data_IF_611048179165
#
_entry.id   IF_611048179165
#
_cell.length_a   1.000
_cell.length_b   1.000
_cell.length_c   1.000
_cell.angle_alpha   90.00
_cell.angle_beta   90.00
_cell.angle_gamma   90.00
#
_symmetry.space_group_name_H-M   'P 1'
#
loop_
_entity.id
_entity.type
_entity.pdbx_description
1 polymer ?
#
# COMPACT_ATOMS: atom_id res chain seq x y z
N UNK A 1 -18.63 69.38 -1.94
CA UNK A 1 -19.03 68.27 -0.93
C UNK A 1 -18.05 67.77 -0.83
N UNK A 2 -17.97 68.06 0.50
CA UNK A 2 -16.88 66.62 1.07
C UNK A 2 -17.39 66.10 1.90
N UNK A 3 -16.60 64.91 1.74
CA UNK A 3 -16.58 63.72 2.93
C UNK A 3 -15.37 62.82 2.71
N UNK A 4 -14.31 62.63 3.64
CA UNK A 4 -13.61 62.11 5.12
C UNK A 4 -13.45 60.66 4.40
N UNK A 5 -11.98 60.54 4.58
CA UNK A 5 -11.32 59.11 5.16
C UNK A 5 -11.62 58.68 6.30
N UNK A 6 -11.83 57.92 7.17
CA UNK A 6 -10.98 57.50 8.17
C UNK A 6 -9.89 56.28 7.77
N UNK A 7 -8.41 56.22 8.80
CA UNK A 7 -7.79 55.00 8.41
C UNK A 7 -7.80 53.46 9.03
N UNK A 8 -7.20 52.54 8.55
CA UNK A 8 -6.07 52.04 8.69
C UNK A 8 -6.51 50.95 10.36
N UNK A 9 -6.67 49.51 9.99
CA UNK A 9 -6.44 48.71 11.27
C UNK A 9 -5.55 47.33 10.61
N UNK A 10 -3.72 47.64 11.65
CA UNK A 10 -3.36 46.73 11.29
C UNK A 10 -3.34 45.69 12.85
N UNK A 11 -3.37 44.38 12.65
CA UNK A 11 -3.61 43.72 13.78
C UNK A 11 -2.15 42.93 13.47
N UNK A 12 -1.33 42.85 14.47
CA UNK A 12 -0.29 42.08 14.12
C UNK A 12 -0.56 40.61 15.70
N UNK A 13 0.42 39.83 15.43
CA UNK A 13 0.57 38.76 16.87
C UNK A 13 -0.44 37.69 16.57
N UNK A 14 -0.26 36.67 16.68
CA UNK A 14 0.05 35.52 18.06
C UNK A 14 1.32 34.70 17.34
N UNK A 15 2.24 34.56 17.96
CA UNK A 15 3.69 33.99 18.53
C UNK A 15 2.42 32.97 18.95
N UNK A 16 2.78 31.23 18.82
CA UNK A 16 2.91 30.09 19.48
C UNK A 16 3.95 29.36 19.43
N UNK A 17 5.10 29.25 20.36
CA UNK A 17 5.65 28.58 20.56
C UNK A 17 5.46 27.53 21.68
N UNK A 18 5.27 26.19 21.13
CA UNK A 18 5.29 25.36 22.19
C UNK A 18 6.00 23.82 21.81
N UNK A 19 7.01 23.73 23.01
CA UNK A 19 7.97 22.97 23.31
C UNK A 19 7.90 21.52 22.99
N UNK A 20 9.55 21.12 22.72
CA UNK A 20 9.38 19.68 23.01
C UNK A 20 9.34 18.74 24.26
N UNK A 21 8.47 17.89 24.51
CA UNK A 21 8.76 16.75 25.23
C UNK A 21 9.04 15.41 24.47
N UNK A 22 10.14 15.21 24.37
CA UNK A 22 10.63 13.50 24.57
C UNK A 22 10.73 13.13 25.98
N UNK A 23 10.06 11.64 25.69
CA UNK A 23 10.53 10.59 26.64
C UNK A 23 10.09 9.24 26.23
N UNK A 24 11.47 8.40 25.95
CA UNK A 24 11.97 7.48 25.65
C UNK A 24 11.30 6.31 26.86
N UNK A 25 10.30 5.54 26.23
CA UNK A 25 10.06 4.46 27.41
C UNK A 25 10.01 3.11 26.81
N UNK A 26 10.75 2.29 26.82
CA UNK A 26 10.92 0.42 26.55
C UNK A 26 10.22 0.25 27.64
N UNK A 27 8.71 -0.60 27.07
CA UNK A 27 8.32 -1.74 28.08
C UNK A 27 7.63 -2.81 26.39
N UNK A 28 8.47 -4.22 26.78
CA UNK A 28 7.40 -4.67 26.62
C UNK A 28 6.40 -4.92 27.77
N UNK A 29 5.11 -5.59 27.69
CA UNK A 29 4.97 -7.49 28.77
C UNK A 29 4.03 -7.64 27.30
N UNK A 30 4.25 -9.35 27.43
CA UNK A 30 3.87 -10.28 28.57
C UNK A 30 2.50 -10.46 28.45
N UNK A 31 2.36 -11.89 28.63
CA UNK A 31 0.90 -12.11 28.18
C UNK A 31 -0.21 -12.32 29.64
N UNK A 32 -1.39 -12.26 28.91
CA UNK A 32 -2.32 -12.76 29.74
C UNK A 32 -3.49 -13.58 29.49
N UNK A 33 -3.37 -14.86 29.53
CA UNK A 33 -4.99 -15.34 30.03
C UNK A 33 -5.45 -15.69 31.03
N UNK A 34 -6.89 -15.91 31.36
CA UNK A 34 -7.44 -17.34 31.78
C UNK A 34 -8.32 -16.86 30.87
N UNK A 35 -9.28 -17.69 30.38
CA UNK A 35 -9.87 -19.30 31.27
C UNK A 35 -11.14 -19.18 31.57
N UNK A 36 -12.14 -20.07 31.13
CA UNK A 36 -13.20 -21.23 31.66
C UNK A 36 -14.95 -20.54 31.47
N UNK A 37 -15.43 -21.40 31.10
CA UNK A 37 -16.92 -21.47 31.25
C UNK A 37 -17.75 -22.51 30.28
N UNK A 38 -17.93 -23.43 30.31
CA UNK A 38 -19.14 -24.75 30.79
C UNK A 38 -20.59 -24.36 29.50
N UNK A 39 -20.70 -25.43 29.02
CA UNK A 39 -21.08 -27.04 29.54
C UNK A 39 -22.43 -27.21 28.69
N UNK A 40 -21.73 -28.08 28.27
CA UNK A 40 -22.90 -29.57 27.68
C UNK A 40 -24.36 -29.38 26.61
N UNK A 41 -25.08 -30.47 26.22
CA UNK A 41 -25.13 -31.30 24.65
C UNK A 41 -26.59 -31.34 24.06
N UNK A 42 -26.40 -31.51 23.17
CA UNK A 42 -27.93 -32.24 22.61
C UNK A 42 -27.17 -33.93 21.79
N UNK A 43 -28.17 -34.49 21.88
CA UNK A 43 -28.24 -36.03 21.66
C UNK A 43 -28.78 -36.09 20.63
N UNK A 44 -28.80 -37.08 19.36
CA UNK A 44 -29.37 -37.61 18.57
C UNK A 44 -28.86 -39.41 18.40
N UNK A 45 -30.08 -39.92 18.15
CA UNK A 45 -29.87 -41.24 18.47
C UNK A 45 -29.32 -42.34 17.40
N UNK A 46 -28.66 -43.23 17.97
CA UNK A 46 -28.24 -44.56 17.10
C UNK A 46 -29.77 -45.36 16.82
N UNK A 47 -29.83 -45.42 15.29
CA UNK A 47 -31.42 -46.51 15.00
C UNK A 47 -30.23 -47.09 13.93
N UNK A 48 -30.09 -48.58 14.82
CA UNK A 48 -29.61 -50.43 14.16
C UNK A 48 -30.58 -50.47 12.82
N UNK A 49 -30.52 -50.78 11.66
CA UNK A 49 -31.13 -51.39 10.85
C UNK A 49 -30.32 -51.86 9.86
N UNK A 50 -29.79 -53.13 10.68
CA UNK A 50 -29.06 -54.27 9.51
C UNK A 50 -30.01 -54.55 8.06
N UNK A 51 -28.91 -54.58 7.59
CA UNK A 51 -29.44 -54.94 5.74
C UNK A 51 -27.85 -55.37 4.75
N UNK A 52 -27.55 -56.34 4.30
CA UNK A 52 -26.37 -57.00 4.13
C UNK A 52 -25.44 -56.00 2.44
N UNK A 53 -24.30 -56.19 2.76
CA UNK A 53 -23.14 -55.46 1.83
C UNK A 53 -23.38 -56.52 0.83
N UNK A 54 -23.58 -55.64 -0.19
CA UNK A 54 -23.91 -56.59 -1.80
C UNK A 54 -21.61 -56.61 -2.10
N UNK A 55 -21.93 -57.88 -3.33
CA UNK A 55 -20.53 -57.90 -3.02
C UNK A 55 -19.45 -56.92 -3.70
N UNK A 56 -18.31 -57.02 -3.53
CA UNK A 56 -16.98 -56.12 -3.88
C UNK A 56 -16.74 -56.39 -4.68
N UNK A 57 -17.18 -55.59 -5.75
CA UNK A 57 -16.78 -55.17 -7.29
C UNK A 57 -15.12 -54.58 -7.05
N UNK A 58 -14.17 -55.39 -7.16
CA UNK A 58 -12.62 -54.52 -7.68
C UNK A 58 -12.74 -53.73 -8.21
N UNK A 59 -13.20 -52.65 -8.40
CA UNK A 59 -12.65 -51.79 -9.46
C UNK A 59 -11.38 -51.17 -9.29
N UNK A 60 -10.53 -51.81 -10.41
CA UNK A 60 -9.18 -51.46 -10.80
C UNK A 60 -8.97 -50.15 -10.94
N UNK A 61 -8.73 -49.36 -9.63
CA UNK A 61 -8.69 -47.94 -10.10
C UNK A 61 -7.36 -47.82 -11.08
N UNK A 62 -8.01 -47.08 -12.20
CA UNK A 62 -7.56 -46.46 -13.37
C UNK A 62 -6.12 -45.81 -12.88
N UNK A 63 -5.02 -46.04 -12.87
CA UNK A 63 -4.09 -45.23 -12.36
C UNK A 63 -4.16 -44.15 -13.51
N UNK A 64 -4.59 -42.56 -12.71
CA UNK A 64 -4.42 -41.44 -13.35
C UNK A 64 -3.24 -41.13 -13.62
N UNK A 65 -3.20 -40.66 -15.31
CA UNK A 65 -1.81 -40.34 -15.73
C UNK A 65 -1.14 -39.77 -14.96
N UNK A 66 -0.01 -40.30 -14.50
CA UNK A 66 1.42 -39.14 -13.56
C UNK A 66 1.62 -37.92 -14.66
N UNK A 67 0.51 -36.74 -14.24
CA UNK A 67 0.82 -35.29 -15.27
C UNK A 67 2.62 -35.24 -14.95
N UNK A 68 3.49 -35.74 -15.28
CA UNK A 68 4.26 -35.18 -15.88
C UNK A 68 4.41 -33.89 -16.35
N UNK A 69 4.22 -32.96 -14.89
CA UNK A 69 4.14 -31.52 -14.96
C UNK A 69 5.61 -31.09 -15.56
N UNK A 70 5.84 -31.56 -17.29
CA UNK A 70 6.87 -30.69 -18.09
C UNK A 70 6.29 -29.71 -17.27
N UNK A 71 7.68 -28.87 -16.69
CA UNK A 71 7.55 -27.42 -16.21
C UNK A 71 7.94 -26.84 -17.26
N UNK A 72 7.33 -26.92 -18.70
CA UNK A 72 8.08 -25.56 -19.62
C UNK A 72 8.28 -23.99 -18.64
N UNK A 73 8.59 -23.98 -18.09
CA UNK A 73 9.87 -21.93 -18.04
C UNK A 73 9.69 -21.78 -19.41
N UNK A 74 8.20 -21.24 -19.50
CA UNK A 74 7.53 -20.37 -20.28
C UNK A 74 8.54 -19.25 -20.36
N UNK A 75 9.41 -18.87 -21.52
CA UNK A 75 9.92 -17.45 -21.26
C UNK A 75 9.07 -16.74 -21.19
N UNK A 76 8.60 -16.25 -20.04
CA UNK A 76 7.92 -15.16 -20.00
C UNK A 76 8.50 -13.68 -20.44
N UNK A 77 7.95 -13.43 -21.50
CA UNK A 77 8.35 -12.08 -22.53
C UNK A 77 7.83 -10.70 -21.59
N UNK A 78 8.71 -10.54 -20.15
CA UNK A 78 8.98 -9.79 -19.55
C UNK A 78 9.30 -8.28 -20.19
N UNK A 79 8.45 -6.94 -20.00
CA UNK A 79 8.55 -5.99 -21.16
C UNK A 79 9.03 -4.57 -20.09
N UNK A 80 9.65 -4.06 -20.24
CA UNK A 80 9.99 -2.69 -19.41
C UNK A 80 9.26 -1.93 -20.30
N UNK A 81 8.04 -0.96 -19.72
CA UNK A 81 7.60 -0.17 -20.19
C UNK A 81 8.64 1.37 -19.85
N UNK A 82 8.74 2.10 -21.04
CA UNK A 82 9.33 3.45 -20.55
C UNK A 82 8.27 4.53 -20.23
N UNK A 83 8.37 4.77 -18.83
CA UNK A 83 7.87 6.18 -18.55
C UNK A 83 7.82 7.18 -19.54
N UNK A 84 6.76 8.10 -19.24
CA UNK A 84 6.17 9.09 -20.21
C UNK A 84 5.03 8.62 -20.60
N UNK A 85 5.07 9.64 -21.57
CA UNK A 85 4.09 9.90 -22.57
C UNK A 85 3.91 8.00 -23.12
N UNK A 86 4.87 8.02 -23.35
CA UNK A 86 4.74 6.41 -24.07
C UNK A 86 4.11 5.23 -23.17
N UNK A 87 4.82 5.38 -21.82
CA UNK A 87 4.15 4.30 -21.13
C UNK A 87 2.31 4.51 -21.11
N UNK A 88 1.89 5.88 -21.38
CA UNK A 88 0.25 6.43 -21.09
C UNK A 88 -0.24 6.06 -22.68
N UNK A 89 0.45 6.69 -23.86
CA UNK A 89 0.02 6.23 -25.07
C UNK A 89 -0.12 4.51 -25.43
N UNK A 90 1.08 3.97 -25.00
CA UNK A 90 1.06 3.02 -25.54
C UNK A 90 0.32 1.62 -24.97
N UNK A 91 0.43 1.69 -23.41
CA UNK A 91 -0.14 0.67 -22.64
C UNK A 91 -1.25 1.47 -21.47
N UNK A 92 -1.62 2.40 -20.57
CA UNK A 92 -2.37 3.13 -19.95
C UNK A 92 -3.94 2.87 -20.48
N UNK A 93 -3.73 3.79 -21.93
CA UNK A 93 -5.14 3.70 -22.44
C UNK A 93 -5.31 2.66 -23.02
N UNK A 94 -4.96 1.56 -23.18
CA UNK A 94 -5.21 -0.05 -23.99
C UNK A 94 -5.38 -1.02 -22.83
N UNK A 95 -5.02 -0.57 -21.34
CA UNK A 95 -5.31 -1.32 -20.12
C UNK A 95 -6.59 -0.61 -19.70
N UNK A 96 -8.03 -0.35 -20.17
CA UNK A 96 -8.72 0.21 -19.95
C UNK A 96 -10.05 -0.78 -19.04
N UNK A 97 -10.45 -0.28 -17.87
CA UNK A 97 -11.61 -1.01 -17.00
C UNK A 97 -13.15 -1.34 -17.55
N UNK A 98 -13.79 -1.86 -17.10
CA UNK A 98 -15.10 -2.15 -17.28
C UNK A 98 -16.02 -0.71 -17.64
N UNK A 99 -15.64 0.26 -17.44
CA UNK A 99 -16.11 1.82 -17.49
C UNK A 99 -15.16 2.27 -18.44
N UNK A 100 -14.46 1.84 -19.18
CA UNK A 100 -13.61 2.82 -20.25
C UNK A 100 -12.32 3.71 -19.13
N UNK A 101 -12.37 3.15 -17.95
CA UNK A 101 -11.26 4.02 -17.50
C UNK A 101 -9.92 3.42 -17.21
N UNK A 102 -8.99 4.11 -17.75
CA UNK A 102 -7.62 3.91 -16.74
C UNK A 102 -7.21 3.01 -15.63
N UNK A 103 -6.52 2.93 -15.09
CA UNK A 103 -5.88 2.32 -13.73
C UNK A 103 -6.55 4.19 -12.79
N UNK A 104 -7.48 3.16 -11.55
CA UNK A 104 -7.54 3.95 -10.50
C UNK A 104 -6.62 4.58 -9.82
N UNK A 105 -6.14 5.30 -9.03
CA UNK A 105 -5.05 6.41 -8.36
C UNK A 105 -5.34 5.56 -6.83
N UNK A 106 -6.34 5.47 -6.61
CA UNK A 106 -6.99 5.53 -5.36
C UNK A 106 -7.72 3.88 -5.41
N UNK A 107 -6.96 2.53 -4.86
CA UNK A 107 -7.56 1.05 -4.58
C UNK A 107 -8.64 1.40 -3.27
N UNK A 108 -8.88 0.30 -3.11
CA UNK A 108 -9.63 -0.28 -2.61
C UNK A 108 -9.54 -1.49 -1.64
N UNK A 109 -9.07 -2.04 -0.47
CA UNK A 109 -9.11 -3.10 -0.35
C UNK A 109 -10.30 -4.06 -0.26
N UNK A 110 -10.77 -5.20 -1.15
CA UNK A 110 -11.75 -5.95 -1.53
C UNK A 110 -12.05 -6.59 -0.09
N UNK A 111 -13.76 -6.21 0.41
CA UNK A 111 -14.49 -7.05 1.39
C UNK A 111 -14.15 -8.03 1.83
N UNK A 112 -13.82 -9.31 0.89
CA UNK A 112 -13.46 -10.42 0.48
C UNK A 112 -12.23 -10.97 1.37
N UNK A 113 -11.36 -9.64 1.55
CA UNK A 113 -9.63 -9.73 1.64
C UNK A 113 -9.98 -10.42 3.54
N UNK A 114 -9.05 -11.05 3.75
CA UNK A 114 -9.23 -11.75 5.13
C UNK A 114 -7.90 -11.58 5.53
N UNK A 115 -6.29 -11.45 5.35
CA UNK A 115 -5.05 -11.36 5.22
C UNK A 115 -5.16 -10.18 6.02
N UNK A 116 -4.28 -9.57 6.76
CA UNK A 116 -4.22 -8.39 7.26
C UNK A 116 -2.69 -7.93 6.51
N UNK A 117 -3.28 -6.25 6.53
CA UNK A 117 -2.52 -5.41 5.56
C UNK A 117 -1.63 -4.92 6.31
N UNK A 118 -0.16 -4.69 6.03
CA UNK A 118 0.64 -4.04 6.95
C UNK A 118 1.71 -3.22 5.76
N UNK A 119 3.11 -2.79 6.05
CA UNK A 119 4.48 -2.27 5.31
C UNK A 119 4.82 -3.61 4.28
N UNK A 120 5.32 -3.19 2.97
CA UNK A 120 5.68 -4.61 2.60
C UNK A 120 4.48 -5.81 2.01
N UNK A 121 3.78 -5.57 2.15
CA UNK A 121 2.69 -6.15 1.66
C UNK A 121 2.10 -5.90 0.00
N UNK A 122 1.99 -7.08 -0.56
CA UNK A 122 1.70 -7.42 -1.86
C UNK A 122 0.69 -8.15 -2.05
N UNK A 123 0.16 -6.48 -2.82
CA UNK A 123 -1.21 -6.69 -3.85
C UNK A 123 -1.26 -6.76 -5.08
N UNK A 124 -2.79 -7.31 -5.44
CA UNK A 124 -2.82 -7.67 -6.58
C UNK A 124 -4.42 -6.99 -6.67
N UNK A 125 -4.53 -5.85 -7.91
CA UNK A 125 -5.52 -4.72 -8.22
C UNK A 125 -6.31 -5.41 -9.59
N UNK A 126 -7.18 -6.07 -9.39
CA UNK A 126 -7.76 -6.66 -10.95
C UNK A 126 -8.99 -5.48 -11.23
N UNK A 127 -8.23 -4.97 -12.36
CA UNK A 127 -8.60 -3.92 -13.30
C UNK A 127 -10.33 -4.57 -13.89
N UNK A 128 -9.44 -5.33 -14.76
CA UNK A 128 -10.36 -6.69 -15.45
C UNK A 128 -9.96 -7.99 -15.74
N UNK A 129 -10.49 -9.09 -16.46
CA UNK A 129 -10.43 -10.38 -16.14
C UNK A 129 -9.28 -10.38 -16.73
N UNK A 130 -8.73 -9.52 -17.72
CA UNK A 130 -7.23 -9.86 -17.93
C UNK A 130 -5.99 -9.21 -17.64
N UNK A 131 -6.31 -8.08 -16.97
CA UNK A 131 -5.41 -7.47 -16.28
C UNK A 131 -5.28 -7.37 -15.11
N UNK A 132 -4.29 -7.83 -14.46
CA UNK A 132 -3.64 -7.98 -13.21
C UNK A 132 -3.10 -6.83 -12.69
N UNK A 133 -2.88 -5.75 -11.88
CA UNK A 133 -1.66 -4.70 -11.47
C UNK A 133 -1.37 -5.10 -10.14
N UNK A 134 -0.16 -5.46 -10.54
CA UNK A 134 0.70 -5.49 -9.19
C UNK A 134 1.17 -4.96 -7.62
N UNK A 135 1.04 -4.51 -6.96
CA UNK A 135 1.89 -3.32 -6.22
C UNK A 135 2.03 -3.89 -4.56
N UNK A 136 3.20 -3.24 -4.14
CA UNK A 136 3.53 -3.34 -2.68
C UNK A 136 3.48 -2.13 -1.67
N UNK A 137 3.01 -2.17 -0.36
CA UNK A 137 2.46 -1.25 0.42
C UNK A 137 4.20 -0.86 0.68
N UNK A 138 4.81 0.65 0.62
CA UNK A 138 5.50 1.30 0.80
C UNK A 138 5.63 2.14 2.47
N UNK A 139 4.35 2.80 2.36
CA UNK A 139 4.64 4.20 3.02
C UNK A 139 2.97 4.10 3.78
N UNK A 140 3.12 4.20 4.87
CA UNK A 140 1.41 4.78 5.63
C UNK A 140 1.35 6.48 5.67
N UNK A 141 0.50 6.71 5.42
CA UNK A 141 0.09 8.41 5.20
C UNK A 141 -0.89 8.61 6.30
N UNK A 142 -2.08 8.36 6.80
CA UNK A 142 -2.81 8.43 7.60
C UNK A 142 -3.91 7.96 7.56
N UNK A 143 -4.90 7.59 8.93
CA UNK A 143 -5.65 6.83 9.49
C UNK A 143 -6.62 7.86 9.84
N UNK A 144 -7.74 7.11 10.06
CA UNK A 144 -8.99 7.71 11.42
C UNK A 144 -9.46 6.82 11.61
N UNK A 145 -10.84 6.57 12.27
CA UNK A 145 -11.60 5.74 13.10
C UNK A 145 -11.47 4.38 12.42
N UNK A 146 -12.02 4.26 11.40
CA UNK A 146 -12.64 3.12 11.20
C UNK A 146 -11.65 3.17 9.22
N UNK A 147 -10.26 3.56 9.10
CA UNK A 147 -9.82 3.35 7.98
C UNK A 147 -8.11 3.89 7.64
N UNK A 148 -7.57 3.68 7.07
CA UNK A 148 -6.08 3.46 6.85
C UNK A 148 -5.92 4.04 5.34
N UNK A 149 -5.14 5.16 5.05
CA UNK A 149 -4.39 5.58 3.70
C UNK A 149 -2.80 5.29 3.52
N UNK A 150 -3.04 4.18 2.56
CA UNK A 150 -1.21 3.73 1.98
C UNK A 150 -1.07 3.97 0.89
N UNK A 151 0.54 4.66 0.81
CA UNK A 151 0.76 4.65 -0.49
C UNK A 151 1.63 3.78 -1.05
N UNK A 152 1.05 2.97 -2.09
CA UNK A 152 1.89 1.86 -3.09
C UNK A 152 2.72 2.00 -4.35
N UNK A 153 3.40 1.09 -4.34
CA UNK A 153 4.29 1.40 -5.25
C UNK A 153 3.90 0.48 -6.50
N UNK A 154 3.68 0.55 -7.54
CA UNK A 154 3.33 -0.25 -8.58
C UNK A 154 3.86 -0.49 -9.04
N UNK A 155 4.48 -2.16 -8.95
CA UNK A 155 5.93 -3.69 -9.84
C UNK A 155 5.28 -3.81 -11.22
N UNK A 156 4.00 -3.76 -11.60
CA UNK A 156 3.67 -4.00 -12.81
C UNK A 156 2.37 -4.67 -13.35
N UNK A 157 2.15 -5.46 -14.67
CA UNK A 157 0.97 -5.85 -14.94
C UNK A 157 1.25 -7.18 -15.13
N UNK A 158 0.22 -8.21 -14.82
CA UNK A 158 0.34 -9.37 -15.50
C UNK A 158 -1.24 -9.05 -16.70
N UNK A 159 -1.10 -9.15 -17.98
CA UNK A 159 -2.06 -9.40 -18.76
C UNK A 159 -1.65 -10.58 -19.75
N UNK A 160 -2.97 -10.73 -20.74
CA UNK A 160 -2.96 -12.04 -21.52
C UNK A 160 -1.86 -11.70 -22.51
N UNK A 161 -1.18 -10.69 -22.32
CA UNK A 161 0.02 -10.76 -23.43
C UNK A 161 1.46 -11.00 -22.82
N UNK A 162 1.42 -11.24 -21.56
CA UNK A 162 2.39 -11.48 -20.48
C UNK A 162 2.88 -10.31 -19.58
N UNK A 163 3.72 -9.87 -18.81
CA UNK A 163 4.24 -9.39 -18.26
C UNK A 163 5.21 -7.85 -18.53
N UNK A 164 4.31 -6.62 -17.41
CA UNK A 164 5.17 -5.32 -18.31
C UNK A 164 5.38 -4.69 -17.22
N UNK A 165 6.48 -3.79 -16.11
CA UNK A 165 6.42 -3.45 -15.66
C UNK A 165 7.03 -2.14 -15.88
N UNK A 166 6.38 -0.79 -15.42
CA UNK A 166 7.56 0.69 -15.33
C UNK A 166 8.69 0.46 -15.42
N UNK A 167 9.44 1.13 -16.17
CA UNK A 167 11.22 1.55 -15.93
C UNK A 167 11.19 2.48 -14.77
N UNK A 168 10.58 2.74 -14.12
CA UNK A 168 10.85 3.46 -13.19
C UNK A 168 9.69 3.39 -12.03
N UNK A 169 9.62 3.98 -11.08
CA UNK A 169 8.69 4.37 -10.17
C UNK A 169 7.64 4.91 -10.32
N UNK A 170 6.35 4.21 -9.63
CA UNK A 170 4.93 4.73 -10.19
C UNK A 170 3.62 4.32 -9.18
N UNK A 171 3.31 5.49 -8.27
CA UNK A 171 2.59 5.22 -7.28
C UNK A 171 1.08 5.44 -7.16
N UNK A 172 0.47 5.01 -6.51
CA UNK A 172 -0.47 4.53 -6.26
C UNK A 172 -1.18 4.78 -4.78
N UNK A 173 -2.39 4.19 -4.49
CA UNK A 173 -2.80 4.80 -2.94
C UNK A 173 -3.89 3.47 -3.03
N UNK A 174 -4.00 3.35 -1.33
CA UNK A 174 -4.82 2.08 -0.80
C UNK A 174 -5.64 2.43 0.00
N UNK A 175 -6.76 2.29 0.16
CA UNK A 175 -7.73 2.75 1.35
C UNK A 175 -7.99 1.19 2.05
N UNK A 176 -7.92 1.28 3.48
CA UNK A 176 -8.01 -0.14 3.81
C UNK A 176 -8.80 0.32 4.92
N UNK A 177 -9.83 -0.87 5.54
CA UNK A 177 -10.38 -0.83 6.91
C UNK A 177 -9.57 -1.10 7.89
N UNK A 178 -9.81 -0.26 9.23
CA UNK A 178 -8.49 -0.16 9.93
C UNK A 178 -8.52 -1.52 10.37
N UNK A 179 -9.44 -2.34 10.93
CA UNK A 179 -9.69 -3.70 11.20
C UNK A 179 -8.84 -4.57 10.30
N UNK A 180 -8.30 -4.66 8.77
CA UNK A 180 -7.90 -5.39 8.50
C UNK A 180 -6.46 -4.50 8.17
N UNK A 181 -5.84 -4.27 9.26
CA UNK A 181 -4.26 -3.38 8.83
C UNK A 181 -3.64 -4.07 10.31
N UNK A 182 -2.50 -4.21 10.43
CA UNK A 182 -1.60 -4.97 11.12
C UNK A 182 -1.38 -3.85 12.86
N UNK A 183 -2.20 -4.39 14.04
CA UNK A 183 -2.49 -3.77 15.32
C UNK A 183 -1.29 -2.75 15.99
N UNK A 184 -0.55 -2.74 15.11
CA UNK A 184 0.55 -1.78 15.48
C UNK A 184 -0.06 -0.19 14.68
N UNK A 185 -1.01 -0.31 13.65
CA UNK A 185 -1.72 0.95 12.84
C UNK A 185 -2.86 1.22 13.86
N UNK A 186 -3.52 0.36 14.59
CA UNK A 186 -4.80 0.31 15.47
C UNK A 186 -4.12 1.34 16.21
N UNK A 187 -2.94 1.49 17.17
CA UNK A 187 -2.69 2.57 18.20
C UNK A 187 -2.84 3.81 18.19
N UNK A 188 -3.43 4.57 19.09
CA UNK A 188 -3.83 6.28 19.18
C UNK A 188 -2.62 6.58 18.62
N UNK A 189 -1.54 6.10 18.87
CA UNK A 189 -0.33 7.45 18.50
C UNK A 189 -0.21 7.68 16.75
N UNK A 190 -0.98 6.52 15.87
CA UNK A 190 -1.22 6.80 14.50
C UNK A 190 -2.53 7.71 14.20
N UNK A 191 -3.24 7.57 15.12
CA UNK A 191 -4.50 8.47 15.01
C UNK A 191 -4.06 10.00 14.55
N UNK A 192 -3.53 10.43 13.71
CA UNK A 192 -3.36 11.67 13.73
C UNK A 192 -4.29 12.54 13.04
N UNK A 193 -5.39 12.42 12.54
CA UNK A 193 -6.49 12.91 11.67
C UNK A 193 -7.72 12.56 12.00
N UNK A 194 -8.97 13.12 12.71
CA UNK A 194 -10.21 13.21 13.04
C UNK A 194 -11.26 13.90 11.67
N UNK A 195 -11.67 13.08 11.05
CA UNK A 195 -12.71 13.57 10.24
C UNK A 195 -13.80 13.13 9.89
N UNK A 196 -15.10 13.95 10.00
CA UNK A 196 -16.35 13.51 9.79
C UNK A 196 -16.55 13.17 8.33
N UNK A 197 -16.13 12.94 7.39
CA UNK A 197 -15.87 12.36 5.94
C UNK A 197 -14.98 11.40 6.34
N UNK A 198 -15.90 10.25 5.02
CA UNK A 198 -15.06 9.06 5.27
C UNK A 198 -13.54 9.51 3.96
N UNK A 199 -12.42 8.66 5.00
CA UNK A 199 -11.19 9.21 4.15
C UNK A 199 -10.95 8.98 2.54
N UNK A 200 -12.35 7.99 1.72
CA UNK A 200 -11.54 7.53 1.05
C UNK A 200 -12.23 8.80 0.55
N UNK A 201 -13.34 9.55 0.52
CA UNK A 201 -13.47 10.62 -0.39
C UNK A 201 -12.66 12.06 -0.19
N UNK A 202 -12.32 12.04 1.15
CA UNK A 202 -11.19 12.96 1.55
C UNK A 202 -10.53 12.68 0.23
N UNK A 203 -9.55 11.64 0.01
CA UNK A 203 -8.66 11.32 -0.75
C UNK A 203 -8.63 11.62 -2.36
N UNK A 204 -10.20 10.47 -2.39
CA UNK A 204 -10.27 11.15 -4.01
C UNK A 204 -10.49 13.17 -4.21
N UNK A 205 -11.11 13.69 -3.02
CA UNK A 205 -11.14 15.28 -3.36
C UNK A 205 -9.73 15.73 -3.39
N UNK A 206 -8.86 15.13 -2.59
CA UNK A 206 -7.21 15.35 -2.47
C UNK A 206 -6.62 15.24 -4.19
N UNK A 207 -6.59 14.44 -4.46
CA UNK A 207 -6.32 13.91 -5.40
C UNK A 207 -6.73 15.09 -6.75
N UNK A 208 -8.46 15.34 -6.82
CA UNK A 208 -8.52 16.28 -7.42
C UNK A 208 -7.83 17.58 -7.75
N UNK A 209 -7.95 18.08 -6.41
CA UNK A 209 -7.68 19.31 -6.19
C UNK A 209 -5.28 19.59 -6.92
N UNK A 210 -5.40 18.31 -6.30
CA UNK A 210 -4.09 18.48 -6.79
C UNK A 210 -3.61 18.19 -8.27
N UNK A 211 -4.12 16.96 -8.59
CA UNK A 211 -4.79 17.57 -10.49
C UNK A 211 -4.58 18.78 -11.41
N UNK A 212 -5.76 19.38 -9.92
CA UNK A 212 -5.87 21.07 -10.90
C UNK A 212 -4.92 21.57 -10.77
N UNK A 213 -4.23 21.72 -9.72
CA UNK A 213 -2.83 22.80 -9.01
C UNK A 213 -1.86 21.77 -10.10
N UNK A 214 -1.52 20.97 -10.47
CA UNK A 214 -0.19 20.50 -11.46
C UNK A 214 -0.62 21.19 -13.03
N UNK A 215 -1.65 20.61 -13.26
CA UNK A 215 -2.11 21.05 -14.49
C UNK A 215 -2.32 22.04 -15.07
N UNK A 216 -2.73 23.29 -14.26
CA UNK A 216 -3.16 24.47 -14.40
C UNK A 216 -1.61 25.57 -13.86
N UNK A 217 -0.77 24.92 -13.27
CA UNK A 217 0.44 25.75 -12.83
C UNK A 217 0.24 26.81 -11.73
N UNK A 218 -0.93 26.68 -11.23
CA UNK A 218 -1.96 27.71 -10.00
C UNK A 218 -0.79 27.59 -9.05
N UNK A 219 -0.83 29.05 -9.33
CA UNK A 219 -0.51 29.40 -7.46
C UNK A 219 -1.53 29.15 -6.94
N UNK A 220 -2.21 28.79 -6.39
CA UNK A 220 -3.33 28.40 -5.02
C UNK A 220 -2.50 27.78 -4.56
N UNK A 221 -2.77 28.22 -3.17
CA UNK A 221 -2.17 26.90 -1.99
C UNK A 221 -2.95 26.01 -1.81
N UNK A 222 -2.71 24.64 -2.22
CA UNK A 222 -2.54 23.35 -1.97
C UNK A 222 -3.11 23.64 -0.31
N UNK A 223 -4.26 22.66 0.34
CA UNK A 223 -4.99 22.12 1.15
C UNK A 223 -3.17 21.87 2.36
N UNK A 224 -3.18 22.31 3.68
CA UNK A 224 -1.98 21.82 4.58
C UNK A 224 -2.38 20.57 4.70
N UNK A 225 -2.85 19.41 4.84
CA UNK A 225 -2.90 18.52 5.22
C UNK A 225 -2.09 17.00 4.68
N UNK A 226 -1.94 16.07 5.73
CA UNK A 226 -1.53 14.90 5.40
C UNK A 226 -1.04 14.42 3.79
N UNK A 227 -3.03 14.32 3.33
CA UNK A 227 -3.56 13.59 1.91
C UNK A 227 -2.87 14.06 1.46
N UNK A 228 -3.41 15.01 1.01
CA UNK A 228 -3.02 16.21 0.39
C UNK A 228 -1.89 16.68 -0.45
N UNK A 229 -0.65 16.94 0.80
CA UNK A 229 0.77 16.32 0.84
C UNK A 229 1.43 14.95 0.05
N UNK A 230 0.81 14.32 0.64
CA UNK A 230 1.32 12.78 0.05
C UNK A 230 1.32 12.62 -1.48
N UNK A 231 0.00 13.28 -1.84
CA UNK A 231 -0.45 13.23 -3.12
C UNK A 231 0.37 14.19 -4.21
N UNK A 232 0.60 15.05 -3.67
CA UNK A 232 1.51 16.51 -3.94
C UNK A 232 3.06 15.88 -4.38
N UNK A 233 3.64 15.04 -2.96
CA UNK A 233 4.73 14.91 -3.25
C UNK A 233 5.07 13.58 -4.06
N UNK A 234 4.12 12.92 -4.43
CA UNK A 234 4.00 11.97 -5.22
C UNK A 234 3.99 12.18 -6.75
N UNK A 235 2.38 13.30 -7.16
CA UNK A 235 3.07 13.73 -8.62
C UNK A 235 4.19 14.13 -8.72
N UNK A 236 5.43 14.85 -7.95
CA UNK A 236 6.42 15.80 -7.80
C UNK A 236 7.33 14.39 -8.47
N UNK A 237 7.41 13.07 -7.62
CA UNK A 237 8.19 12.39 -7.74
C UNK A 237 8.21 11.43 -8.88
N UNK A 238 7.00 11.55 -9.32
CA UNK A 238 6.45 9.94 -10.51
C UNK A 238 5.38 10.96 -10.97
N UNK A 239 5.85 12.18 -12.23
CA UNK A 239 4.72 12.79 -12.71
C UNK A 239 4.06 11.84 -13.78
N UNK A 240 3.91 10.37 -14.09
CA UNK A 240 2.79 9.53 -14.52
C UNK A 240 2.21 9.01 -14.08
N UNK A 241 2.04 9.28 -12.43
CA UNK A 241 0.67 8.95 -11.42
C UNK A 241 0.10 10.03 -12.03
N UNK A 242 0.00 11.09 -12.24
CA UNK A 242 -1.07 12.00 -12.79
C UNK A 242 -2.08 11.30 -13.97
N UNK A 243 -1.47 10.73 -14.88
CA UNK A 243 -2.43 9.38 -15.59
C UNK A 243 -3.52 8.47 -15.15
N UNK A 244 -3.43 8.20 -14.00
CA UNK A 244 -3.95 7.23 -13.33
C UNK A 244 -5.56 8.01 -13.51
N UNK A 245 -6.75 7.29 -13.34
CA UNK A 245 -7.95 7.84 -12.95
C UNK A 245 -8.56 8.23 -11.51
N UNK A 246 -8.33 9.44 -11.45
CA UNK A 246 -8.66 9.79 -9.82
C UNK A 246 -10.29 9.44 -9.83
N UNK A 247 -10.87 9.15 -10.48
CA UNK A 247 -12.18 8.43 -9.77
C UNK A 247 -12.09 7.12 -9.30
N UNK A 248 -13.12 6.44 -8.52
CA UNK A 248 -13.26 5.08 -8.72
C UNK A 248 -13.03 4.15 -9.79
N UNK A 249 -11.79 3.22 -9.90
CA UNK A 249 -12.08 2.18 -10.79
C UNK A 249 -13.22 1.35 -10.32
N UNK A 250 -13.24 0.14 -11.25
CA UNK A 250 -14.09 -1.14 -11.51
C UNK A 250 -13.18 -2.30 -10.41
N UNK A 251 -12.00 -2.12 -10.29
CA UNK A 251 -11.37 -2.69 -9.75
C UNK A 251 -11.58 -2.98 -8.20
N UNK A 252 -10.98 -4.05 -7.73
CA UNK A 252 -10.11 -3.88 -6.15
C UNK A 252 -9.40 -4.91 -5.84
N UNK A 253 -8.35 -4.24 -4.74
CA UNK A 253 -7.26 -5.06 -4.32
C UNK A 253 -7.43 -5.80 -2.97
N UNK A 254 -6.38 -6.94 -3.49
CA UNK A 254 -6.22 -8.37 -2.54
C UNK A 254 -4.53 -8.66 -2.01
N UNK A 255 -4.49 -8.96 -1.04
CA UNK A 255 -3.61 -9.48 -0.74
C UNK A 255 -3.41 -10.44 -1.67
N UNK A 256 -2.04 -10.38 -1.95
CA UNK A 256 -1.85 -12.13 -2.72
C UNK A 256 -1.90 -13.54 -2.22
N UNK A 257 -1.88 -13.78 -0.89
CA UNK A 257 -1.64 -14.49 0.18
C UNK A 257 -3.38 -15.06 0.28
N UNK A 258 -4.25 -13.92 0.28
CA UNK A 258 -5.54 -13.93 0.23
C UNK A 258 -6.16 -14.78 -1.37
N UNK A 259 -5.64 -14.60 -2.40
CA UNK A 259 -5.80 -14.94 -4.05
C UNK A 259 -5.21 -16.46 -4.07
N UNK A 260 -4.07 -16.68 -3.19
CA UNK A 260 -3.11 -18.20 -3.77
C UNK A 260 -4.13 -19.01 -2.80
N UNK A 261 -4.35 -18.46 -1.39
CA UNK A 261 -5.12 -19.52 -0.23
C UNK A 261 -6.42 -19.76 -0.56
N UNK A 262 -7.24 -18.84 -1.19
CA UNK A 262 -8.64 -18.80 -1.32
C UNK A 262 -9.16 -18.71 -2.50
N UNK A 263 -9.09 -18.85 -3.82
CA UNK A 263 -9.09 -18.98 -4.81
C UNK A 263 -8.92 -19.97 -5.60
N UNK A 264 -7.70 -20.99 -5.02
CA UNK A 264 -7.21 -21.90 -5.92
C UNK A 264 -6.04 -21.15 -7.05
N UNK A 265 -6.26 -20.04 -7.13
CA UNK A 265 -5.45 -19.48 -8.92
C UNK A 265 -4.14 -19.70 -8.34
N UNK A 266 -3.52 -19.95 -9.37
CA UNK A 266 -1.83 -20.31 -9.52
C UNK A 266 -1.98 -18.82 -10.56
N UNK A 267 -1.76 -18.00 -9.40
CA UNK A 267 -1.17 -16.60 -9.87
C UNK A 267 -0.39 -16.61 -10.36
N UNK A 268 0.75 -16.20 -11.31
CA UNK A 268 1.76 -16.00 -11.88
C UNK A 268 2.05 -14.59 -10.91
N UNK A 269 3.59 -14.70 -9.60
CA UNK A 269 3.92 -14.10 -9.07
C UNK A 269 4.55 -12.62 -9.92
N UNK A 270 4.69 -11.85 -9.83
CA UNK A 270 5.64 -10.72 -10.84
C UNK A 270 7.16 -11.27 -10.61
N UNK A 271 7.82 -11.74 -11.87
CA UNK A 271 8.95 -11.46 -12.15
C UNK A 271 9.94 -10.97 -10.81
N UNK A 272 11.02 -11.67 -10.14
CA UNK A 272 12.22 -10.98 -9.71
C UNK A 272 12.71 -9.73 -9.84
N UNK A 273 13.08 -9.56 -11.73
CA UNK A 273 13.80 -8.26 -11.96
C UNK A 273 12.26 -7.21 -11.43
N UNK A 274 11.04 -7.73 -11.38
CA UNK A 274 10.45 -5.87 -11.03
C UNK A 274 10.16 -6.10 -9.68
N UNK A 275 10.72 -6.70 -8.71
CA UNK A 275 11.00 -7.01 -7.26
C UNK A 275 12.33 -7.28 -6.98
N UNK A 276 12.91 -6.68 -6.88
CA UNK A 276 14.82 -7.43 -6.17
C UNK A 276 14.80 -7.07 -4.80
N UNK A 277 13.83 -6.61 -4.08
CA UNK A 277 13.82 -6.54 -2.71
C UNK A 277 12.23 -8.22 -2.30
N UNK A 278 11.79 -8.06 -3.53
CA UNK A 278 10.89 -9.28 -2.61
C UNK A 278 10.98 -10.99 -2.56
N UNK A 279 12.22 -11.16 -3.36
CA UNK A 279 12.80 -13.15 -3.49
C UNK A 279 13.66 -13.02 -2.17
N UNK A 280 14.25 -11.91 -1.45
CA UNK A 280 15.04 -12.17 -0.01
C UNK A 280 13.76 -12.83 0.94
N UNK A 281 12.47 -12.43 0.74
CA UNK A 281 11.53 -13.07 1.65
C UNK A 281 11.22 -14.10 1.06
N UNK A 282 10.98 -14.56 0.02
CA UNK A 282 10.11 -15.86 -0.80
C UNK A 282 11.22 -17.19 0.01
N UNK A 283 12.04 -17.12 0.34
CA UNK A 283 12.93 -18.67 0.35
C UNK A 283 12.95 -18.77 1.75
N UNK A 284 12.41 -18.14 2.49
CA UNK A 284 12.39 -18.63 4.15
C UNK A 284 10.87 -19.15 4.67
N UNK A 285 10.31 -20.10 3.57
CA UNK A 285 9.81 -20.88 4.37
C UNK A 285 10.40 -21.96 5.54
N UNK A 286 9.42 -21.82 6.51
CA UNK A 286 9.81 -22.74 7.39
C UNK A 286 10.65 -24.22 8.21
N UNK A 287 11.71 -23.58 8.40
CA UNK A 287 12.04 -24.92 9.99
C UNK A 287 13.18 -23.90 10.74
N UNK A 288 12.89 -22.88 11.52
CA UNK A 288 13.54 -22.95 12.42
C UNK A 288 13.31 -22.28 13.91
N UNK A 289 13.10 -23.68 14.88
CA UNK A 289 12.70 -23.05 16.12
C UNK A 289 13.71 -22.18 16.65
N UNK A 290 13.16 -21.13 17.39
CA UNK A 290 13.77 -19.96 17.30
C UNK A 290 14.61 -20.06 18.59
N UNK A 291 16.17 -20.34 18.32
CA UNK A 291 16.97 -20.08 19.59
C UNK A 291 17.64 -18.74 20.26
N UNK A 292 17.31 -18.69 21.44
CA UNK A 292 17.53 -17.23 21.73
C UNK A 292 18.48 -17.38 21.82
N UNK A 293 19.39 -16.33 21.32
CA UNK A 293 20.59 -15.40 21.48
C UNK A 293 20.68 -14.17 21.84
N UNK A 294 20.52 -13.77 23.22
CA UNK A 294 21.36 -12.35 23.48
C UNK A 294 21.82 -11.10 22.23
N UNK A 295 20.90 -9.97 22.40
CA UNK A 295 21.58 -9.06 21.85
C UNK A 295 22.29 -8.02 22.52
N UNK A 296 23.22 -7.95 23.51
CA UNK A 296 23.47 -6.94 24.37
C UNK A 296 23.78 -5.96 23.86
N UNK A 297 22.93 -4.35 24.14
CA UNK A 297 23.05 -3.04 23.76
C UNK A 297 25.00 -2.76 24.18
N UNK A 298 25.48 -2.28 22.88
CA UNK A 298 26.42 -0.87 23.61
C UNK A 298 26.51 0.21 23.12
N UNK A 299 26.14 1.09 23.70
CA UNK A 299 26.06 2.50 23.83
C UNK A 299 27.22 2.86 23.09
N UNK A 300 28.03 3.77 22.37
CA UNK A 300 28.93 4.90 22.39
C UNK A 300 28.34 6.16 21.65
N UNK A 301 28.06 7.41 22.51
CA UNK A 301 28.39 8.56 21.86
C UNK A 301 30.08 8.72 22.55
N UNK A 302 31.28 9.62 22.16
CA UNK A 302 30.68 10.65 21.16
C UNK A 302 31.74 11.61 20.38
N UNK A 303 31.00 12.66 19.84
CA UNK A 303 32.19 13.92 20.13
C UNK A 303 32.32 14.80 18.75
N UNK A 304 32.05 16.05 19.50
CA UNK A 304 32.06 17.23 18.89
C UNK A 304 33.46 17.59 18.15
N UNK A 305 34.07 17.94 17.23
CA UNK A 305 34.45 18.91 16.84
C UNK A 305 34.50 20.24 15.92
N UNK A 306 34.17 21.20 16.70
CA UNK A 306 34.11 22.49 16.20
C UNK A 306 35.43 22.83 15.48
N UNK A 307 35.37 23.52 14.03
CA UNK A 307 36.48 24.31 13.23
C UNK A 307 35.46 25.12 12.78
N UNK A 308 35.95 26.63 12.63
CA UNK A 308 36.32 27.70 12.79
C UNK A 308 36.93 28.39 11.21
N UNK A 309 36.70 28.45 10.17
CA UNK A 309 36.87 29.87 9.58
C UNK A 309 38.09 30.02 8.90
N UNK A 310 38.36 30.81 7.66
CA UNK A 310 38.19 32.10 7.31
C UNK A 310 37.63 32.03 6.04
N UNK A 311 37.16 33.84 6.27
CA UNK A 311 36.92 34.64 5.36
C UNK A 311 37.54 34.28 3.85
N UNK A 312 36.69 34.87 2.79
CA UNK A 312 37.20 35.46 1.75
C UNK A 312 36.32 36.57 1.22
N UNK A 313 36.61 38.16 1.53
CA UNK A 313 36.42 39.19 0.98
C UNK A 313 36.54 39.34 -0.27
N UNK A 314 35.99 39.49 -1.48
CA UNK A 314 36.04 40.26 -2.72
C UNK A 314 35.11 41.27 -2.58
N UNK A 315 36.03 42.31 -2.88
CA UNK A 315 34.84 43.66 -3.44
C UNK A 315 35.27 44.14 -4.62
N UNK A 316 33.65 44.69 -5.35
CA UNK A 316 33.55 45.59 -6.09
C UNK A 316 34.11 45.28 -7.65
N UNK A 317 33.46 45.71 -9.08
CA UNK A 317 33.02 46.74 -8.99
C UNK A 317 32.06 47.27 -9.69
N UNK A 318 31.55 48.02 -10.17
CA UNK A 318 30.02 48.63 -10.92
C UNK A 318 30.85 49.65 -11.88
N UNK A 319 30.21 48.93 -13.06
CA UNK A 319 30.20 50.36 -14.20
C UNK A 319 29.26 49.81 -14.82
N UNK A 320 28.65 51.19 -15.73
CA UNK A 320 27.72 51.50 -16.39
C UNK A 320 25.93 51.14 -16.55
#
# INVERSE_FOLDING_TARGET
>A
MSEIRPPVSMSNSSDASVRLVDAPSNCSPSALIPAHGQHLPSRAEVVTGGENPPPQQHIQATSLPDSVRTTEKGVHTSIMLPIGELLVSAFLLRILDKCHSVQALIWFLSDFARSTVTLDTLLIYRQHVDVECHARILRFIVRNNDSVLWQLKVLGWNTKWGWGAPRGHLYAYLVTPLVRCHPCVSSKRYAYFDLDSPLSNFAFEAAQLVYEHMERDDSANLPNDPVTRAIHETFLASPDSMEFHRGMGTGQAMPITDMTESMYANLDQPPSDFNPRGDMYSHRTFNEKPTATSFTSRFMRPSLKRSRSPHLVIARAPDH
#
